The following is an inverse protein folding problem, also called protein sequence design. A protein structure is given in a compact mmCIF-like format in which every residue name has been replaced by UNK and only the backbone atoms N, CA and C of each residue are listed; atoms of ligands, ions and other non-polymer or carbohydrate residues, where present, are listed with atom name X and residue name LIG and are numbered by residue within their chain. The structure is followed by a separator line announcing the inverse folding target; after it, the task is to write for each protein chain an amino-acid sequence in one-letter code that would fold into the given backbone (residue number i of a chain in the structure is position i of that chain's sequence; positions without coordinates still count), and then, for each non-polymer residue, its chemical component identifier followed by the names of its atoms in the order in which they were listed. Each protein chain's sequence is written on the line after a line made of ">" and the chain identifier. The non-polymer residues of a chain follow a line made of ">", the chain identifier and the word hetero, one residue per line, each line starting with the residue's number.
data_IF_958776346074
#
_entry.id   IF_958776346074
#
_cell.length_a   1.000
_cell.length_b   1.000
_cell.length_c   1.000
_cell.angle_alpha   90.00
_cell.angle_beta   90.00
_cell.angle_gamma   90.00
#
_symmetry.space_group_name_H-M   'P 1'
#
loop_
_entity.id
_entity.type
_entity.pdbx_description
1 polymer ?
#
# COMPACT_ATOMS: atom_id res chain seq x y z
N UNK A 1 11.09 2.90 5.51
CA UNK A 1 9.57 3.50 4.93
C UNK A 1 9.13 1.68 4.84
N UNK A 2 9.43 1.03 3.77
CA UNK A 2 8.93 -0.23 3.44
C UNK A 2 8.77 -1.12 4.62
N UNK A 3 9.60 -1.28 5.03
CA UNK A 3 9.80 -2.51 6.59
C UNK A 3 8.84 -1.86 7.64
N UNK A 4 8.67 -1.14 7.65
CA UNK A 4 8.04 -0.23 8.34
C UNK A 4 6.54 -0.56 8.37
N UNK A 5 5.49 -0.18 7.14
CA UNK A 5 4.82 -0.43 6.19
C UNK A 5 4.63 -2.43 6.26
N UNK A 6 5.58 -2.89 5.65
CA UNK A 6 5.77 -3.67 5.97
C UNK A 6 5.32 -4.71 7.16
N UNK A 7 5.70 -4.74 8.64
CA UNK A 7 5.63 -5.00 9.88
C UNK A 7 4.30 -4.63 9.63
N UNK A 8 3.74 -3.19 9.79
CA UNK A 8 2.66 -2.91 10.05
C UNK A 8 1.32 -3.45 9.90
N UNK A 9 1.46 -4.04 8.69
CA UNK A 9 0.70 -4.74 7.55
C UNK A 9 0.74 -6.44 8.32
N UNK A 10 2.11 -6.65 8.73
CA UNK A 10 2.06 -8.21 9.18
C UNK A 10 1.55 -8.42 10.36
N UNK A 11 1.25 -7.54 11.29
CA UNK A 11 0.72 -7.40 12.27
C UNK A 11 -0.54 -6.99 12.44
N UNK A 12 -1.26 -6.85 11.47
CA UNK A 12 -2.91 -6.24 10.96
C UNK A 12 -2.64 -5.03 11.74
N UNK A 13 -1.91 -4.27 12.42
CA UNK A 13 -2.02 -3.05 12.53
C UNK A 13 -2.63 -2.23 11.78
N UNK A 14 -3.67 -2.14 11.13
CA UNK A 14 -4.13 -1.10 10.21
C UNK A 14 -4.26 0.23 10.83
N UNK A 15 -4.91 -0.04 12.49
CA UNK A 15 -5.03 1.75 12.39
C UNK A 15 -3.85 1.96 12.55
N UNK A 16 -2.65 1.95 13.09
CA UNK A 16 -1.24 2.81 12.91
C UNK A 16 -0.51 3.27 11.39
N UNK A 17 -1.05 1.98 10.72
CA UNK A 17 -0.98 2.37 9.16
C UNK A 17 -1.48 3.31 8.46
N UNK A 18 -2.85 3.63 9.14
CA UNK A 18 -3.70 4.70 7.79
C UNK A 18 -2.91 5.87 8.89
N UNK A 19 -2.66 5.76 10.17
CA UNK A 19 -2.25 6.93 10.69
C UNK A 19 -0.66 7.37 9.76
N UNK A 20 -0.02 6.08 9.70
CA UNK A 20 1.29 6.72 9.11
C UNK A 20 1.08 7.58 7.46
N UNK A 21 0.13 6.66 7.02
CA UNK A 21 -0.36 7.23 5.45
C UNK A 21 -0.92 8.61 5.46
N UNK A 22 -1.75 8.69 6.56
CA UNK A 22 -1.98 10.09 6.68
C UNK A 22 -1.01 10.98 6.95
N UNK A 23 -0.33 11.16 7.77
CA UNK A 23 0.78 12.00 8.32
C UNK A 23 1.76 12.09 7.33
N UNK A 24 2.45 11.22 6.63
CA UNK A 24 3.05 10.87 5.88
C UNK A 24 3.72 10.94 4.60
N UNK A 25 2.43 10.26 3.87
CA UNK A 25 2.02 10.51 2.73
C UNK A 25 0.95 11.94 2.43
N UNK A 26 -0.26 11.92 2.79
CA UNK A 26 -1.18 13.10 2.46
C UNK A 26 -0.61 14.21 2.91
N UNK A 27 -0.13 14.14 3.97
CA UNK A 27 0.75 15.34 5.14
C UNK A 27 -0.37 15.88 6.16
N UNK A 28 -1.44 15.17 6.19
CA UNK A 28 -2.51 15.82 7.31
C UNK A 28 -2.21 16.05 8.43
N UNK A 29 -2.73 16.87 9.42
CA UNK A 29 -2.45 17.05 10.45
C UNK A 29 -3.04 16.35 11.74
N UNK A 30 -2.36 16.09 12.77
CA UNK A 30 -3.07 15.32 13.76
C UNK A 30 -4.66 15.48 14.00
N UNK A 31 -4.65 16.50 13.77
CA UNK A 31 -6.57 16.58 14.38
C UNK A 31 -7.79 16.59 13.28
N UNK A 32 -6.90 16.87 11.80
CA UNK A 32 -7.61 16.27 10.85
C UNK A 32 -8.15 15.10 10.72
N UNK A 33 -6.76 13.82 10.48
CA UNK A 33 -6.81 12.17 10.69
C UNK A 33 -7.57 11.89 12.05
N UNK A 34 -7.28 12.57 12.90
CA UNK A 34 -8.01 12.48 14.48
C UNK A 34 -9.75 12.30 14.43
N UNK A 35 -10.41 13.35 13.54
CA UNK A 35 -11.70 13.54 13.55
C UNK A 35 -11.82 12.11 12.15
N UNK A 36 -11.22 12.13 11.50
CA UNK A 36 -11.23 11.15 10.17
C UNK A 36 -12.02 9.59 10.80
N UNK A 37 -10.29 9.10 11.42
CA UNK A 37 -10.61 7.89 12.30
C UNK A 37 -11.20 7.95 13.34
N UNK A 38 -11.81 8.82 13.95
CA UNK A 38 -12.70 8.97 15.27
C UNK A 38 -11.68 8.88 16.50
N UNK A 39 -11.08 8.82 16.32
CA UNK A 39 -9.77 9.03 17.60
C UNK A 39 -9.36 10.32 18.63
N UNK A 40 -8.66 10.17 19.39
CA UNK A 40 -8.26 11.62 19.90
C UNK A 40 -7.07 12.51 19.11
N UNK A 41 -6.62 13.18 19.21
CA UNK A 41 -5.05 13.84 18.59
C UNK A 41 -4.25 13.22 19.84
N UNK A 42 -4.46 13.30 21.07
CA UNK A 42 -3.48 12.46 21.58
C UNK A 42 -2.75 11.14 21.04
N UNK A 43 -3.96 10.15 20.52
CA UNK A 43 -3.84 9.07 19.92
C UNK A 43 -3.07 9.08 18.63
N UNK A 44 -3.49 9.85 18.12
CA UNK A 44 -2.46 10.11 16.46
C UNK A 44 -1.10 10.60 17.27
N UNK A 45 -1.25 11.51 18.33
CA UNK A 45 0.59 12.05 18.83
C UNK A 45 1.06 11.15 19.04
N UNK A 46 0.47 10.01 19.68
CA UNK A 46 1.77 8.87 20.11
C UNK A 46 1.78 8.40 19.21
N UNK A 47 0.89 7.76 18.24
CA UNK A 47 1.13 7.05 17.49
C UNK A 47 2.25 7.30 16.22
N UNK A 48 2.09 8.70 16.21
CA UNK A 48 3.63 9.34 15.04
C UNK A 48 4.75 9.35 16.14
N UNK A 49 4.57 9.71 17.08
CA UNK A 49 6.11 9.57 18.00
C UNK A 49 6.39 7.91 17.97
N UNK A 50 6.04 6.97 17.79
CA UNK A 50 6.17 5.80 17.99
C UNK A 50 6.82 5.20 16.79
N UNK A 51 5.98 5.74 15.48
CA UNK A 51 6.27 5.29 14.13
C UNK A 51 7.85 6.10 14.00
N UNK A 52 7.84 7.23 14.19
CA UNK A 52 8.88 7.97 13.87
C UNK A 52 10.43 7.42 14.92
N UNK A 53 10.31 6.99 16.01
CA UNK A 53 11.00 6.07 16.49
C UNK A 53 11.24 4.87 16.11
N UNK A 54 10.47 4.13 15.11
CA UNK A 54 10.98 3.40 14.56
C UNK A 54 11.39 3.67 13.14
N UNK A 55 11.02 4.57 12.46
CA UNK A 55 11.52 4.75 11.81
C UNK A 55 13.02 5.31 11.66
N UNK A 56 13.59 5.76 13.05
CA UNK A 56 15.14 6.36 12.86
C UNK A 56 15.37 5.20 14.00
N UNK A 57 15.14 3.76 14.34
CA UNK A 57 15.72 2.65 14.49
C UNK A 57 16.10 2.47 13.29
N UNK A 58 15.22 1.67 12.02
CA UNK A 58 15.68 1.13 11.09
C UNK A 58 16.59 2.23 10.30
N UNK A 59 17.10 3.16 9.79
CA UNK A 59 17.66 3.82 9.50
C UNK A 59 19.06 3.65 10.18
N UNK A 60 19.00 4.12 11.81
CA UNK A 60 20.59 3.60 12.48
C UNK A 60 21.26 1.95 11.95
N UNK A 61 20.15 1.18 12.44
CA UNK A 61 20.23 -0.78 11.93
C UNK A 61 20.81 -0.23 10.21
N UNK A 62 20.52 0.50 9.11
CA UNK A 62 20.98 0.60 7.72
C UNK A 62 22.16 1.43 8.05
N UNK A 63 23.31 1.48 9.02
CA UNK A 63 24.27 2.10 9.21
C UNK A 63 24.51 3.84 8.56
N UNK A 64 23.00 4.65 8.72
CA UNK A 64 23.32 5.71 8.30
C UNK A 64 23.37 6.42 9.74
N UNK A 65 23.81 7.63 9.76
CA UNK A 65 23.99 8.28 11.00
C UNK A 65 22.97 9.51 10.43
N UNK A 66 21.59 9.36 11.13
CA UNK A 66 20.64 10.30 10.50
C UNK A 66 19.89 10.88 11.97
N UNK A 67 20.17 12.18 12.55
CA UNK A 67 20.03 12.46 13.61
C UNK A 67 18.43 12.55 13.60
N UNK A 68 17.72 12.25 15.09
CA UNK A 68 16.43 12.29 14.73
C UNK A 68 15.50 13.30 15.34
N UNK A 69 16.36 14.57 14.62
CA UNK A 69 15.48 15.93 14.59
C UNK A 69 15.35 16.07 12.76
N UNK A 70 15.99 14.83 12.15
CA UNK A 70 15.93 14.92 10.16
C UNK A 70 13.99 14.58 10.41
N UNK A 71 13.54 13.92 11.35
CA UNK A 71 12.32 13.38 11.42
C UNK A 71 11.01 13.93 11.84
N UNK A 72 11.50 15.70 12.59
CA UNK A 72 10.33 16.06 13.64
C UNK A 72 10.50 17.54 12.86
N UNK A 73 11.47 18.01 11.93
CA UNK A 73 11.25 19.34 11.41
C UNK A 73 10.49 19.25 10.26
N UNK A 74 9.80 20.77 9.26
CA UNK A 74 9.14 20.92 8.84
C UNK A 74 9.59 20.26 7.48
N UNK A 75 11.27 20.49 7.23
CA UNK A 75 11.77 19.99 5.72
C UNK A 75 11.59 18.45 5.86
N UNK A 76 11.36 17.65 7.02
CA UNK A 76 11.24 16.43 6.97
C UNK A 76 10.29 16.18 6.46
N UNK A 77 8.93 16.51 6.88
CA UNK A 77 7.46 15.84 5.99
C UNK A 77 7.70 16.25 4.49
N UNK A 78 8.06 16.94 4.17
CA UNK A 78 8.74 16.98 2.61
C UNK A 78 9.15 15.44 1.72
N UNK A 79 10.18 15.35 2.48
CA UNK A 79 10.69 14.17 2.13
C UNK A 79 10.36 12.32 2.56
N UNK A 80 9.42 13.02 3.64
CA UNK A 80 8.88 11.46 4.11
C UNK A 80 8.02 11.36 3.33
N UNK A 81 7.26 12.34 2.50
CA UNK A 81 6.44 12.32 1.27
C UNK A 81 6.75 12.04 0.24
N UNK A 82 7.68 12.35 -0.10
CA UNK A 82 8.30 12.16 -1.46
C UNK A 82 8.87 10.72 -1.87
N UNK A 83 9.39 10.21 -0.18
CA UNK A 83 9.81 9.17 0.05
C UNK A 83 8.93 7.76 -0.44
N UNK A 84 7.58 8.12 0.22
CA UNK A 84 6.40 7.00 0.19
C UNK A 84 5.75 7.13 -0.86
N UNK A 85 5.33 8.84 -1.54
CA UNK A 85 5.44 8.39 -3.11
C UNK A 85 6.35 7.58 -4.01
N UNK A 86 7.42 7.45 -3.59
CA UNK A 86 8.08 7.03 -4.47
C UNK A 86 8.48 5.60 -4.30
N UNK A 87 8.66 5.23 -3.43
CA UNK A 87 8.78 3.58 -2.76
C UNK A 87 7.18 3.19 -2.37
N UNK A 88 6.11 4.10 -2.70
CA UNK A 88 4.66 3.42 -2.14
C UNK A 88 4.76 2.13 -1.50
N UNK A 89 5.42 1.82 -0.22
CA UNK A 89 5.02 1.11 0.86
C UNK A 89 3.84 0.56 1.53
N UNK A 90 2.91 1.19 1.52
CA UNK A 90 1.61 1.32 2.17
C UNK A 90 0.53 0.60 0.73
N UNK A 91 0.73 1.15 -0.10
CA UNK A 91 0.01 0.46 -1.13
C UNK A 91 -0.08 -1.17 -1.10
N UNK A 92 -1.48 -1.37 -1.33
CA UNK A 92 -1.92 -2.86 -1.72
C UNK A 92 -1.41 -3.42 -2.40
N UNK A 93 -1.22 -4.99 -2.89
CA UNK A 93 -0.81 -5.85 -3.82
C UNK A 93 -1.93 -5.71 -5.08
N UNK A 94 -1.57 -6.03 -5.96
CA UNK A 94 -2.85 -5.78 -6.77
C UNK A 94 -3.40 -7.50 -6.89
N UNK A 95 -3.08 -8.32 -5.97
CA UNK A 95 -3.77 -9.52 -5.79
C UNK A 95 -4.82 -8.67 -4.30
N UNK A 96 -4.57 -8.33 -3.68
CA UNK A 96 -5.43 -7.41 -3.16
C UNK A 96 -6.91 -6.58 -3.07
N UNK A 97 -6.45 -6.15 -4.40
CA UNK A 97 -7.15 -5.05 -5.12
C UNK A 97 -7.89 -6.27 -5.52
N UNK A 98 -7.69 -6.79 -5.87
CA UNK A 98 -8.51 -8.19 -6.66
C UNK A 98 -9.55 -8.75 -5.65
N UNK A 99 -8.69 -8.85 -4.60
CA UNK A 99 -9.99 -9.41 -3.79
C UNK A 99 -10.86 -8.60 -2.99
N UNK A 100 -10.55 -6.70 -2.89
CA UNK A 100 -11.50 -5.84 -2.93
C UNK A 100 -12.59 -5.82 -3.81
N UNK A 101 -12.45 -6.01 -5.13
CA UNK A 101 -13.28 -5.99 -6.53
C UNK A 101 -13.96 -7.53 -6.17
N UNK A 102 -13.72 -8.09 -5.55
CA UNK A 102 -14.83 -9.67 -5.64
C UNK A 102 -15.03 -9.73 -4.27
N UNK A 103 -15.41 -8.32 -3.28
CA UNK A 103 -15.75 -8.17 -2.06
C UNK A 103 -15.30 -9.64 -1.26
N UNK A 104 -14.47 -10.29 -1.14
CA UNK A 104 -13.71 -11.03 -0.70
C UNK A 104 -12.75 -11.29 0.69
N UNK A 105 -12.57 -9.70 0.81
CA UNK A 105 -11.30 -9.17 1.94
C UNK A 105 -11.85 -9.89 3.18
N UNK A 106 -11.32 -9.95 4.26
CA UNK A 106 -11.46 -9.98 5.54
C UNK A 106 -11.95 -8.27 5.90
N UNK A 107 -12.75 -8.02 6.72
CA UNK A 107 -13.24 -6.79 6.91
C UNK A 107 -12.56 -5.56 7.47
N UNK A 108 -11.22 -6.29 8.53
CA UNK A 108 -10.23 -5.53 8.89
C UNK A 108 -9.08 -4.88 7.15
N UNK A 109 -8.65 -5.89 6.43
CA UNK A 109 -8.14 -5.68 5.03
C UNK A 109 -9.19 -4.72 4.43
N UNK A 110 -10.55 -4.80 3.92
CA UNK A 110 -11.19 -4.09 3.07
C UNK A 110 -11.15 -2.84 3.49
N UNK A 111 -11.60 -2.55 5.36
CA UNK A 111 -11.48 -0.98 5.51
C UNK A 111 -10.51 -0.29 5.04
N UNK A 112 -8.49 -0.99 5.50
CA UNK A 112 -7.89 -0.34 4.79
C UNK A 112 -8.02 -0.29 3.71
N UNK A 113 -8.25 -0.91 2.44
CA UNK A 113 -8.23 -0.82 1.52
C UNK A 113 -9.41 0.39 0.69
N UNK A 114 -10.35 0.29 1.49
CA UNK A 114 -11.34 1.57 1.20
C UNK A 114 -10.82 3.05 1.42
N UNK A 115 -10.24 3.37 2.70
CA UNK A 115 -9.34 4.00 3.90
C UNK A 115 -8.54 4.56 2.61
N UNK A 116 -7.38 3.99 1.41
CA UNK A 116 -5.86 3.77 0.60
C UNK A 116 -6.73 4.66 -0.33
N UNK A 117 -8.21 4.03 -0.66
CA UNK A 117 -8.48 4.56 -2.38
C UNK A 117 -9.46 6.05 -2.15
N UNK A 118 -10.56 5.78 -1.04
CA UNK A 118 -11.31 7.04 -1.22
C UNK A 118 -10.64 7.96 -0.05
N UNK A 119 -10.02 7.84 0.57
CA UNK A 119 -9.72 8.87 1.75
C UNK A 119 -8.60 9.56 1.62
N UNK A 120 -7.39 8.67 1.17
CA UNK A 120 -5.74 8.79 0.71
C UNK A 120 -5.79 9.29 -0.76
N UNK A 121 -7.04 8.94 -1.20
CA UNK A 121 -6.99 9.14 -3.13
C UNK A 121 -5.58 8.89 -3.58
N UNK A 122 -5.32 7.21 -3.47
CA UNK A 122 -3.94 7.27 -4.44
C UNK A 122 -4.31 6.61 -6.01
N UNK A 123 -4.22 7.06 -6.72
CA UNK A 123 -3.98 7.17 -7.53
C UNK A 123 -3.59 6.04 -8.84
N UNK A 124 -2.85 5.47 -8.35
CA UNK A 124 -1.94 4.34 -8.34
C UNK A 124 -2.99 3.13 -8.46
N UNK A 125 -3.22 3.06 -6.66
CA UNK A 125 -3.75 1.81 -6.50
C UNK A 125 -5.24 2.14 -7.02
N UNK A 126 -5.78 3.36 -7.33
CA UNK A 126 -7.27 3.55 -8.39
C UNK A 126 -6.83 3.23 -9.83
N UNK A 127 -6.01 3.18 -10.02
CA UNK A 127 -5.56 3.12 -11.50
C UNK A 127 -5.50 1.58 -11.87
N UNK A 128 -4.92 0.67 -10.81
CA UNK A 128 -4.84 -0.83 -10.84
C UNK A 128 -6.15 -1.47 -10.67
N UNK A 129 -6.98 -1.24 -9.82
CA UNK A 129 -8.65 -0.67 -9.63
C UNK A 129 -9.05 -0.83 -10.69
N UNK A 130 -9.55 0.15 -11.29
CA UNK A 130 -10.13 0.13 -12.46
C UNK A 130 -9.62 -1.06 -13.62
N UNK A 131 -8.38 -1.06 -14.00
CA UNK A 131 -7.87 -2.57 -14.62
C UNK A 131 -8.16 -3.66 -14.10
N UNK A 132 -8.48 -3.46 -12.96
CA UNK A 132 -8.80 -4.91 -12.79
C UNK A 132 -10.42 -5.00 -12.84
N UNK A 133 -10.90 -4.40 -12.81
CA UNK A 133 -12.61 -4.48 -12.85
C UNK A 133 -13.01 -4.26 -14.75
N UNK A 134 -11.67 -3.61 -15.17
CA UNK A 134 -12.25 -3.40 -16.77
C UNK A 134 -12.68 -4.56 -17.40
N UNK A 135 -13.83 -4.77 -18.33
CA UNK A 135 -14.47 -5.71 -19.10
C UNK A 135 -13.26 -6.74 -19.95
N UNK A 136 -12.90 -7.98 -19.99
CA UNK A 136 -11.83 -8.40 -20.29
C UNK A 136 -12.54 -8.47 -22.11
N UNK A 137 -11.76 -8.00 -23.16
CA UNK A 137 -11.94 -8.44 -24.46
C UNK A 137 -11.80 -9.79 -24.61
N UNK A 138 -13.05 -10.80 -24.51
CA UNK A 138 -13.68 -11.77 -24.63
C UNK A 138 -12.55 -11.98 -26.19
N UNK A 139 -12.70 -11.39 -26.94
CA UNK A 139 -11.59 -11.82 -28.48
C UNK A 139 -10.54 -11.78 -28.04
N UNK A 140 -9.93 -10.72 -27.34
CA UNK A 140 -7.92 -11.18 -27.25
C UNK A 140 -7.94 -12.54 -26.09
N UNK A 141 -8.84 -12.35 -25.16
CA UNK A 141 -8.94 -13.62 -24.32
C UNK A 141 -8.78 -14.72 -25.02
N UNK A 142 -10.09 -15.19 -26.14
CA UNK A 142 -9.91 -16.29 -26.95
C UNK A 142 -9.02 -16.46 -27.57
N UNK A 143 -8.31 -15.13 -28.30
CA UNK A 143 -7.19 -15.32 -29.20
C UNK A 143 -5.95 -15.93 -28.49
N UNK A 144 -5.78 -15.40 -27.31
CA UNK A 144 -4.61 -15.36 -25.85
C UNK A 144 -5.00 -17.27 -25.56
N UNK A 145 -5.94 -17.98 -25.63
CA UNK A 145 -6.21 -18.87 -25.19
C UNK A 145 -6.14 -19.95 -26.29
N UNK A 146 -6.83 -20.10 -27.75
CA UNK A 146 -6.12 -20.34 -29.05
C UNK A 146 -4.98 -20.70 -28.83
N UNK A 147 -3.68 -19.48 -28.37
CA UNK A 147 -2.33 -19.35 -28.66
C UNK A 147 -1.77 -20.62 -27.71
N UNK A 148 -2.27 -20.32 -26.41
CA UNK A 148 -2.05 -21.22 -25.74
C UNK A 148 -2.14 -22.63 -25.83
N UNK A 149 -2.96 -23.38 -26.19
CA UNK A 149 -3.65 -24.45 -26.82
C UNK A 149 -2.89 -24.84 -27.88
N UNK A 150 -2.56 -24.09 -28.96
CA UNK A 150 -1.76 -24.14 -30.24
C UNK A 150 -0.48 -24.87 -29.50
N UNK A 151 -0.02 -23.43 -28.81
CA UNK A 151 1.56 -24.15 -27.77
C UNK A 151 1.39 -25.71 -27.38
N UNK A 152 0.46 -25.87 -26.65
CA UNK A 152 0.38 -27.19 -25.73
C UNK A 152 0.36 -28.58 -26.60
N UNK A 153 -0.39 -28.24 -27.84
CA UNK A 153 -0.39 -29.49 -28.60
C UNK A 153 0.63 -29.46 -29.49
N UNK A 154 2.08 -28.72 -29.64
CA UNK A 154 3.14 -29.04 -30.43
C UNK A 154 3.68 -29.46 -29.51
N UNK A 155 3.70 -29.79 -28.03
CA UNK A 155 4.39 -30.71 -26.96
C UNK A 155 4.16 -31.76 -27.30
N UNK A 156 3.29 -31.81 -27.00
CA UNK A 156 2.62 -33.48 -27.44
C UNK A 156 3.13 -34.41 -28.13
N UNK A 157 3.07 -33.86 -29.54
CA UNK A 157 3.22 -34.59 -30.84
C UNK A 157 5.02 -34.26 -31.00
N UNK A 158 5.74 -34.18 -29.86
CA UNK A 158 7.17 -34.66 -30.37
C UNK A 158 7.62 -35.53 -28.87
N UNK A 159 7.05 -35.94 -28.13
CA UNK A 159 7.14 -36.61 -27.31
C UNK A 159 6.66 -38.30 -27.75
N UNK A 160 6.44 -38.68 -29.29
CA UNK A 160 5.48 -39.41 -29.46
C UNK A 160 6.35 -40.20 -30.69
N UNK A 161 8.01 -39.91 -31.29
CA UNK A 161 8.53 -39.87 -31.66
C UNK A 161 10.52 -40.74 -31.00
#
# INVERSE_FOLDING_TARGET
>A
MQKLAAALRAAENFRDLKIAEGLFYAGRRNRELAAVLQLSENEVSLVKHRLIKRLSQFVREAGQLISDTVFTGTASAGLLTAAWESLRPSCPKRTTLGKYSLGILPPNWEDYVRFHLDLLGCSFCAANLAELQAPVDTAEASARLNRLQQSTVGFFDRAGS
#
